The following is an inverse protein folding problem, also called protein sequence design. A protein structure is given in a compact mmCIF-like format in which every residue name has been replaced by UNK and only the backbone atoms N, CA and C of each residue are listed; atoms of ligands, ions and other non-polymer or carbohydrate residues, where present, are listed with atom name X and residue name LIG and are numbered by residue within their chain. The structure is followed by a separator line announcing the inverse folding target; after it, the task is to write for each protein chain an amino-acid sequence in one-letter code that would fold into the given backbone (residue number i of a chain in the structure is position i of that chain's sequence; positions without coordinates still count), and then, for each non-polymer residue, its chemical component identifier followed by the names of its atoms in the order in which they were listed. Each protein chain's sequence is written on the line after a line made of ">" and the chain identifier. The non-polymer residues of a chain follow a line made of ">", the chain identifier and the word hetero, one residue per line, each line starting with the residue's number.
data_IF_209454619963
#
_entry.id   IF_209454619963
#
_cell.length_a   1.000
_cell.length_b   1.000
_cell.length_c   1.000
_cell.angle_alpha   90.00
_cell.angle_beta   90.00
_cell.angle_gamma   90.00
#
_symmetry.space_group_name_H-M   'P 1'
#
loop_
_entity.id
_entity.type
_entity.pdbx_description
1 polymer ?
#
# COMPACT_ATOMS: atom_id res chain seq x y z
N UNK A 1 53.09 12.61 41.31
CA UNK A 1 51.87 13.52 40.67
C UNK A 1 51.00 12.77 39.62
N UNK A 2 50.16 12.34 39.50
CA UNK A 2 49.36 12.85 37.72
C UNK A 2 48.12 13.45 37.90
N UNK A 3 48.05 14.68 36.96
CA UNK A 3 46.94 15.39 36.86
C UNK A 3 47.14 15.51 35.06
N UNK A 4 46.50 14.73 34.13
CA UNK A 4 44.88 15.08 33.79
C UNK A 4 45.65 16.18 32.06
N UNK A 5 44.53 16.12 30.94
CA UNK A 5 43.75 14.81 30.97
C UNK A 5 42.87 15.85 30.05
N UNK A 6 42.55 15.87 28.78
CA UNK A 6 41.35 16.09 28.35
C UNK A 6 41.34 15.86 26.36
N UNK A 7 40.90 14.63 26.67
CA UNK A 7 40.69 13.88 24.75
C UNK A 7 39.45 13.43 24.92
N UNK A 8 38.31 13.99 24.89
CA UNK A 8 36.82 13.40 24.80
C UNK A 8 37.13 12.54 23.65
N UNK A 9 36.17 11.67 23.51
CA UNK A 9 34.79 10.96 22.72
C UNK A 9 33.92 11.18 22.91
N UNK A 10 33.10 11.66 22.04
CA UNK A 10 31.32 11.62 22.49
C UNK A 10 30.62 9.70 22.44
N UNK A 11 29.65 9.80 22.81
CA UNK A 11 29.00 8.42 23.74
C UNK A 11 28.10 8.03 22.22
N UNK A 12 28.63 7.20 21.69
CA UNK A 12 28.27 6.42 20.44
C UNK A 12 26.90 6.18 20.78
N UNK A 13 25.91 6.91 19.26
CA UNK A 13 24.58 6.43 19.12
C UNK A 13 23.85 5.13 19.92
N UNK A 14 23.00 4.25 21.35
CA UNK A 14 22.75 3.53 20.88
C UNK A 14 21.76 3.32 20.07
N UNK A 15 22.02 1.65 19.25
CA UNK A 15 20.62 0.98 18.67
C UNK A 15 20.51 0.25 19.56
N UNK A 16 18.84 0.05 20.00
CA UNK A 16 18.61 -1.44 20.64
C UNK A 16 18.42 -2.10 19.06
N UNK A 17 18.67 -3.00 19.24
CA UNK A 17 18.09 -4.19 18.38
C UNK A 17 17.69 -4.87 19.70
N UNK A 18 16.21 -5.17 19.37
CA UNK A 18 15.31 -5.92 20.67
C UNK A 18 14.65 -6.64 19.50
N UNK A 19 14.36 -8.22 19.45
CA UNK A 19 13.62 -9.38 18.76
C UNK A 19 12.49 -9.69 20.29
N UNK A 20 11.21 -8.85 19.60
CA UNK A 20 9.87 -9.61 20.61
C UNK A 20 9.13 -9.52 19.68
N UNK A 21 7.69 -9.76 19.58
CA UNK A 21 6.66 -9.88 18.11
C UNK A 21 6.43 -8.34 17.81
N UNK A 22 7.28 -7.82 16.47
CA UNK A 22 7.56 -6.58 16.32
C UNK A 22 6.14 -5.82 15.37
N UNK A 23 4.95 -6.89 15.45
CA UNK A 23 4.10 -6.62 14.40
C UNK A 23 3.11 -5.34 15.03
N UNK A 24 2.51 -5.92 16.07
CA UNK A 24 2.02 -5.00 17.34
C UNK A 24 2.25 -3.41 17.09
N UNK A 25 3.99 -2.97 17.38
CA UNK A 25 3.86 -1.83 17.54
C UNK A 25 4.15 -1.57 15.99
N UNK A 26 4.38 -2.36 14.93
CA UNK A 26 4.73 -1.51 13.51
C UNK A 26 3.45 -1.32 12.67
N UNK A 27 2.29 -1.56 13.31
CA UNK A 27 0.69 -1.12 12.93
C UNK A 27 0.57 -0.06 13.13
N UNK A 28 0.83 -0.31 14.87
CA UNK A 28 0.43 1.03 15.33
C UNK A 28 0.89 2.31 14.73
N UNK A 29 2.47 2.14 14.54
CA UNK A 29 3.22 2.97 14.10
C UNK A 29 3.06 3.62 12.43
N UNK A 30 2.68 2.81 11.50
CA UNK A 30 1.87 3.09 10.45
C UNK A 30 0.95 3.64 10.62
N UNK A 31 -0.33 3.37 11.25
CA UNK A 31 -1.35 3.97 11.34
C UNK A 31 -1.14 5.57 11.61
N UNK A 32 0.13 5.72 12.63
CA UNK A 32 0.36 7.13 13.37
C UNK A 32 0.65 7.89 12.15
N UNK A 33 1.62 7.20 11.17
CA UNK A 33 2.21 8.13 9.79
C UNK A 33 1.11 8.36 8.91
N UNK A 34 0.10 7.14 8.60
CA UNK A 34 -0.94 7.50 7.96
C UNK A 34 -1.87 9.09 8.42
N UNK A 35 -2.05 8.86 9.89
CA UNK A 35 -3.21 9.93 10.60
C UNK A 35 -2.17 11.16 10.02
N UNK A 36 -0.81 11.09 10.63
CA UNK A 36 -0.14 12.52 10.56
C UNK A 36 0.11 12.93 9.19
N UNK A 37 0.56 12.45 7.77
CA UNK A 37 0.69 12.89 6.54
C UNK A 37 0.21 11.68 5.24
N UNK A 38 -0.83 11.25 5.88
CA UNK A 38 -1.88 10.97 4.37
C UNK A 38 -0.84 9.60 4.26
N UNK A 39 -1.64 9.57 2.70
CA UNK A 39 -0.72 8.46 1.39
C UNK A 39 0.75 8.67 1.39
N UNK A 40 0.67 10.47 1.20
CA UNK A 40 2.25 10.18 1.05
C UNK A 40 3.54 10.14 1.88
N UNK A 41 3.04 9.97 3.15
CA UNK A 41 3.84 9.67 4.24
C UNK A 41 3.66 7.81 3.98
N UNK A 42 3.66 6.92 3.33
CA UNK A 42 3.62 5.74 2.90
C UNK A 42 3.91 5.36 1.79
N UNK A 43 4.85 4.91 1.37
CA UNK A 43 5.07 3.93 0.20
C UNK A 43 4.33 2.79 0.35
N UNK A 44 4.19 2.96 -1.38
CA UNK A 44 3.33 2.01 -1.96
C UNK A 44 3.14 0.60 -0.90
N UNK A 45 3.96 -0.44 -0.22
CA UNK A 45 3.73 -1.68 0.17
C UNK A 45 3.21 -1.36 1.50
N UNK A 46 3.50 0.02 2.31
CA UNK A 46 3.33 0.45 4.19
C UNK A 46 1.72 0.22 3.26
N UNK A 47 1.18 1.36 2.69
CA UNK A 47 -0.14 1.38 2.62
C UNK A 47 -0.74 0.15 2.28
N UNK A 48 -0.16 -0.66 1.50
CA UNK A 48 -0.58 -1.86 1.54
C UNK A 48 -0.52 -2.87 2.44
N UNK A 49 0.09 -2.61 3.48
CA UNK A 49 0.13 -3.04 4.96
C UNK A 49 -0.88 -2.74 5.47
N UNK A 50 -1.42 -1.59 5.40
CA UNK A 50 -2.78 -1.29 6.54
C UNK A 50 -3.59 -1.75 6.22
N UNK A 51 -3.91 -1.82 4.67
CA UNK A 51 -5.12 -2.60 4.37
C UNK A 51 -5.33 -4.50 5.02
N UNK A 52 -4.28 -4.93 4.41
CA UNK A 52 -4.05 -6.23 4.76
C UNK A 52 -3.97 -6.40 6.01
N UNK A 53 -3.56 -5.65 6.71
CA UNK A 53 -4.15 -6.02 8.70
C UNK A 53 -5.40 -6.14 8.55
N UNK A 54 -6.20 -5.25 8.03
CA UNK A 54 -7.57 -5.50 8.00
C UNK A 54 -8.84 -7.00 7.78
N UNK A 55 -7.57 -7.59 6.85
CA UNK A 55 -8.18 -9.16 5.98
C UNK A 55 -7.03 -9.75 7.26
N UNK A 56 -6.30 -9.76 7.96
CA UNK A 56 -5.08 -10.94 8.02
C UNK A 56 -4.79 -9.95 9.26
N UNK A 57 -5.23 -10.41 10.48
CA UNK A 57 -5.76 -9.10 11.68
C UNK A 57 -3.88 -9.96 12.86
N UNK A 58 -3.64 -11.21 12.71
CA UNK A 58 -2.63 -12.07 13.34
C UNK A 58 -1.47 -12.71 12.65
N UNK A 59 -1.06 -11.71 11.79
CA UNK A 59 0.40 -12.24 10.69
C UNK A 59 1.20 -11.49 10.32
N UNK A 60 2.41 -11.67 10.68
CA UNK A 60 3.11 -10.31 9.35
C UNK A 60 2.79 -10.16 7.53
N UNK A 61 2.43 -9.18 7.83
CA UNK A 61 1.77 -8.87 6.30
C UNK A 61 3.09 -7.99 5.68
N UNK A 62 3.70 -7.85 6.15
CA UNK A 62 4.94 -7.10 5.28
C UNK A 62 6.23 -7.85 4.08
N UNK A 63 5.93 -8.90 4.56
CA UNK A 63 6.84 -9.88 3.12
C UNK A 63 5.71 -9.95 2.03
N UNK A 64 4.34 -9.81 2.78
CA UNK A 64 3.18 -9.94 1.52
C UNK A 64 3.01 -9.42 0.79
N UNK A 65 2.70 -8.23 1.50
CA UNK A 65 2.97 -6.64 0.72
C UNK A 65 3.77 -6.15 -0.19
N UNK A 66 4.97 -6.68 0.12
CA UNK A 66 6.50 -6.64 -0.82
C UNK A 66 6.03 -7.54 -1.97
N UNK A 67 5.62 -8.59 -1.48
CA UNK A 67 5.56 -9.93 -2.71
C UNK A 67 4.55 -9.50 -3.89
N UNK A 68 3.34 -8.90 -2.99
CA UNK A 68 2.50 -7.86 -4.05
C UNK A 68 3.11 -7.25 -4.66
N UNK A 69 3.71 -6.03 -4.48
CA UNK A 69 4.48 -4.84 -5.22
C UNK A 69 5.52 -5.46 -6.00
N UNK A 70 5.98 -6.23 -5.91
CA UNK A 70 7.28 -6.82 -6.32
C UNK A 70 6.15 -7.62 -8.00
N UNK A 71 5.30 -8.30 -7.37
CA UNK A 71 4.59 -9.26 -8.55
C UNK A 71 3.78 -8.43 -9.42
N UNK A 72 2.95 -7.70 -9.26
CA UNK A 72 1.99 -6.52 -9.90
C UNK A 72 2.67 -5.36 -10.56
N UNK A 73 3.76 -4.58 -9.55
CA UNK A 73 4.27 -3.53 -10.07
C UNK A 73 3.90 -2.40 -9.04
N UNK A 74 2.83 -1.74 -8.19
CA UNK A 74 2.57 -1.31 -7.91
C UNK A 74 1.56 -1.25 -7.08
N UNK A 75 1.00 -0.28 -6.27
CA UNK A 75 -0.54 -0.08 -5.15
C UNK A 75 -1.56 -0.37 -5.98
N UNK A 76 -1.34 0.18 -6.92
CA UNK A 76 -2.93 0.59 -7.92
C UNK A 76 -2.81 -1.12 -8.78
N UNK A 77 -2.21 -1.77 -9.19
CA UNK A 77 -1.93 -3.14 -10.33
C UNK A 77 -2.21 -4.11 -9.09
N UNK A 78 -2.07 -3.77 -8.15
CA UNK A 78 -2.51 -4.71 -6.95
C UNK A 78 -3.69 -4.60 -6.84
N UNK A 79 -4.21 -3.49 -6.31
CA UNK A 79 -5.42 -3.49 -6.28
C UNK A 79 -6.97 -3.82 -7.31
N UNK A 80 -6.10 -3.27 -8.79
CA UNK A 80 -6.93 -3.77 -10.30
C UNK A 80 -6.96 -4.64 -10.71
N UNK A 81 -5.74 -5.77 -9.89
CA UNK A 81 -5.53 -7.03 -10.71
C UNK A 81 -6.90 -7.78 -10.59
N UNK A 82 -6.81 -8.86 -11.27
CA UNK A 82 -7.52 -9.96 -11.48
C UNK A 82 -8.02 -10.95 -9.95
N UNK A 83 -8.96 -11.07 -9.39
CA UNK A 83 -9.15 -12.43 -8.37
C UNK A 83 -8.79 -13.59 -8.72
N UNK A 84 -8.63 -14.01 -9.94
CA UNK A 84 -7.46 -15.31 -10.23
C UNK A 84 -6.06 -15.04 -9.91
N UNK A 85 -5.42 -14.13 -10.63
CA UNK A 85 -4.12 -13.58 -10.43
C UNK A 85 -3.94 -13.29 -8.97
N UNK A 86 -4.68 -12.68 -8.00
CA UNK A 86 -4.35 -11.98 -6.73
C UNK A 86 -4.31 -13.75 -5.78
N UNK A 87 -5.06 -14.81 -6.05
CA UNK A 87 -5.55 -15.71 -5.40
C UNK A 87 -3.93 -17.05 -6.11
N UNK A 88 -3.19 -16.29 -6.67
CA UNK A 88 -2.07 -17.16 -7.51
C UNK A 88 -0.72 -16.72 -6.07
N UNK A 89 -0.77 -15.38 -5.15
CA UNK A 89 -0.28 -15.30 -4.42
C UNK A 89 0.15 -15.98 -3.11
N UNK A 90 0.75 -17.11 -3.05
CA UNK A 90 0.61 -17.64 -1.50
C UNK A 90 0.69 -16.20 -0.15
N UNK A 91 -0.71 -17.36 0.83
CA UNK A 91 -0.33 -15.76 1.47
C UNK A 91 -2.16 -15.12 1.40
N UNK A 92 -2.33 -14.78 -0.01
CA UNK A 92 -3.46 -14.80 -0.60
C UNK A 92 -4.91 -15.36 -0.81
N UNK A 93 -5.86 -15.94 0.45
CA UNK A 93 -7.06 -16.74 0.48
C UNK A 93 -8.02 -15.90 -0.58
N UNK A 94 -8.61 -16.06 -0.77
CA UNK A 94 -10.42 -15.50 -1.70
C UNK A 94 -10.84 -14.44 -0.65
N UNK A 95 -10.75 -14.20 0.61
CA UNK A 95 -11.30 -13.37 1.46
C UNK A 95 -10.50 -12.20 1.05
N UNK A 96 -9.01 -12.06 1.25
CA UNK A 96 -8.28 -10.82 1.37
C UNK A 96 -8.38 -10.40 -0.46
N UNK A 97 -8.51 -11.27 -0.81
CA UNK A 97 -8.88 -10.84 -2.56
C UNK A 97 -9.94 -10.49 -2.74
N UNK A 98 -10.91 -10.86 -1.98
CA UNK A 98 -12.18 -10.38 -1.83
C UNK A 98 -12.03 -8.67 -1.16
N UNK A 99 -11.87 -8.62 -0.31
CA UNK A 99 -11.43 -7.12 0.58
C UNK A 99 -10.76 -6.23 -0.60
N UNK A 100 -9.68 -6.66 -1.14
CA UNK A 100 -8.43 -6.33 -2.61
C UNK A 100 -9.72 -5.25 -3.60
N UNK A 101 -11.17 -6.47 -4.42
CA UNK A 101 -12.04 -6.14 -4.83
C UNK A 101 -12.61 -4.95 -4.24
N UNK A 102 -12.92 -5.19 -3.72
CA UNK A 102 -13.89 -4.20 -2.75
C UNK A 102 -13.25 -2.67 -2.93
N UNK A 103 -12.01 -2.45 -2.75
CA UNK A 103 -11.64 -1.44 -2.54
C UNK A 103 -11.49 -0.99 -3.88
N UNK A 104 -11.19 -1.87 -4.97
CA UNK A 104 -11.44 -1.93 -6.44
C UNK A 104 -12.57 -0.87 -6.78
N UNK A 105 -13.62 -2.09 -6.40
CA UNK A 105 -15.15 -1.45 -6.56
C UNK A 105 -15.67 0.18 -6.00
N UNK A 106 -14.84 0.55 -4.50
CA UNK A 106 -15.43 1.74 -3.78
C UNK A 106 -14.46 2.53 -4.74
N UNK A 107 -13.23 2.37 -5.32
CA UNK A 107 -12.46 3.40 -6.59
C UNK A 107 -13.38 3.59 -7.83
N UNK A 108 -14.18 2.29 -8.46
CA UNK A 108 -14.49 2.53 -9.59
C UNK A 108 -15.93 3.38 -9.53
N UNK A 109 -16.67 3.33 -8.08
CA UNK A 109 -17.85 3.93 -8.15
C UNK A 109 -17.59 5.12 -8.09
N UNK A 110 -16.83 5.68 -7.21
CA UNK A 110 -16.02 7.11 -6.90
C UNK A 110 -16.20 7.63 -8.30
N UNK A 111 -14.92 7.03 -9.45
CA UNK A 111 -14.58 7.77 -10.66
C UNK A 111 -16.17 8.12 -11.35
N UNK A 112 -16.93 6.80 -11.31
CA UNK A 112 -17.85 7.28 -12.10
C UNK A 112 -19.20 8.06 -11.56
N UNK A 113 -19.05 8.20 -10.10
CA UNK A 113 -19.64 9.26 -9.52
C UNK A 113 -19.72 10.77 -9.82
N UNK A 114 -18.73 10.90 -9.97
CA UNK A 114 -17.40 12.09 -10.55
C UNK A 114 -17.98 12.27 -11.97
N UNK A 115 -17.54 11.47 -12.56
CA UNK A 115 -18.29 11.74 -14.06
C UNK A 115 -19.49 12.48 -14.42
N UNK A 116 -20.54 11.75 -13.34
CA UNK A 116 -22.10 12.52 -13.47
C UNK A 116 -22.00 13.58 -12.88
N UNK A 117 -21.26 14.34 -12.20
CA UNK A 117 -21.92 15.47 -11.83
C UNK A 117 -20.54 16.52 -12.22
N UNK A 118 -19.56 16.67 -13.17
CA UNK A 118 -18.78 17.87 -13.87
C UNK A 118 -18.02 17.14 -14.70
N UNK A 119 -17.72 17.58 -15.67
CA UNK A 119 -16.28 17.36 -16.77
C UNK A 119 -14.99 17.09 -16.23
N UNK A 120 -15.36 16.00 -15.75
CA UNK A 120 -13.99 15.32 -14.53
C UNK A 120 -12.65 14.66 -15.26
N UNK A 121 -12.98 14.38 -16.80
CA UNK A 121 -11.83 14.61 -17.46
C UNK A 121 -11.58 15.78 -17.91
N UNK A 122 -11.37 16.60 -17.19
CA UNK A 122 -11.14 18.07 -17.65
C UNK A 122 -9.40 18.44 -17.93
N UNK A 123 -8.37 17.07 -17.77
CA UNK A 123 -6.99 17.48 -18.14
C UNK A 123 -6.88 15.48 -19.07
N UNK A 124 -5.58 15.52 -19.49
CA UNK A 124 -5.17 14.14 -20.08
C UNK A 124 -4.80 13.46 -19.09
N UNK A 125 -4.25 14.04 -18.06
CA UNK A 125 -3.50 13.29 -17.30
C UNK A 125 -4.83 12.03 -16.27
N UNK A 126 -6.10 13.31 -16.44
CA UNK A 126 -6.96 12.74 -15.63
C UNK A 126 -7.97 11.33 -16.11
N UNK A 127 -7.45 11.34 -17.77
CA UNK A 127 -7.33 10.03 -18.90
C UNK A 127 -6.65 9.29 -18.49
N UNK A 128 -5.72 9.42 -18.54
CA UNK A 128 -4.30 8.60 -18.45
C UNK A 128 -4.83 7.83 -17.03
N UNK A 129 -4.74 8.33 -16.19
CA UNK A 129 -5.16 7.40 -14.66
C UNK A 129 -6.53 6.60 -14.14
N UNK A 130 -7.20 7.72 -15.20
CA UNK A 130 -8.85 6.85 -15.20
C UNK A 130 -8.36 5.10 -15.78
N UNK A 131 -7.84 5.41 -16.81
CA UNK A 131 -7.89 4.42 -18.13
C UNK A 131 -6.69 3.34 -17.42
N UNK A 132 -5.71 3.93 -16.57
CA UNK A 132 -4.93 3.04 -15.58
C UNK A 132 -5.47 1.82 -14.74
N UNK A 133 -6.25 2.77 -13.87
CA UNK A 133 -6.97 1.76 -12.96
C UNK A 133 -8.19 0.87 -13.14
N UNK A 134 -9.04 1.99 -14.49
CA UNK A 134 -9.70 1.29 -15.03
C UNK A 134 -9.59 0.59 -15.95
N UNK A 135 -8.60 -0.17 -17.00
CA UNK A 135 -8.14 -0.98 -17.78
C UNK A 135 -6.92 -1.37 -17.78
N UNK A 136 -5.73 -1.34 -17.14
CA UNK A 136 -4.18 -1.80 -17.22
C UNK A 136 -4.24 -2.84 -17.44
N UNK A 137 -5.05 -3.98 -16.56
CA UNK A 137 -4.97 -4.69 -15.84
C UNK A 137 -6.27 -6.22 -16.42
N UNK A 138 -7.09 -5.28 -17.42
CA UNK A 138 -8.21 -5.96 -18.06
C UNK A 138 -7.59 -7.04 -19.03
N UNK A 139 -8.34 -8.66 -18.80
CA UNK A 139 -7.78 -9.33 -19.50
C UNK A 139 -8.12 -9.66 -20.73
N UNK A 140 -9.44 -8.06 -21.12
CA UNK A 140 -9.94 -8.30 -22.48
C UNK A 140 -9.73 -6.70 -22.64
N UNK A 141 -9.15 -6.52 -24.27
CA UNK A 141 -9.83 -5.15 -24.84
C UNK A 141 -11.32 -4.56 -24.46
N UNK A 142 -11.41 -3.74 -23.97
CA UNK A 142 -12.32 -2.48 -23.70
C UNK A 142 -12.41 -1.11 -24.73
N UNK A 143 -13.03 -1.24 -25.51
CA UNK A 143 -13.60 0.10 -25.65
C UNK A 143 -14.71 1.24 -25.47
N UNK A 144 -14.12 1.98 -24.66
CA UNK A 144 -14.80 3.03 -23.42
C UNK A 144 -14.61 4.78 -24.55
N UNK A 145 -16.04 4.97 -24.31
CA UNK A 145 -16.35 5.96 -24.22
C UNK A 145 -16.50 7.07 -23.63
N UNK A 146 -15.83 8.05 -23.15
CA UNK A 146 -15.79 9.04 -22.04
C UNK A 146 -15.93 10.67 -22.31
#
# INVERSE_FOLDING_TARGET
>A
MKNGGSGKPAPLAAAPDDAQPHHLGHRERLRQRFLDGGDAALPDYELLELLLFRSIPQRDVKPLAKQLIQHFGSFAEVIGAPLSRLTEVKGIGESVALDLKIVEAALKRTMKGQVAKKPVLSSWSSVIDYCRLAMAFAEREQFRIL
#
